data_IF_551473024432
#
_entry.id   IF_551473024432
#
_cell.length_a   1.000
_cell.length_b   1.000
_cell.length_c   1.000
_cell.angle_alpha   90.00
_cell.angle_beta   90.00
_cell.angle_gamma   90.00
#
_symmetry.space_group_name_H-M   'P 1'
#
loop_
_entity.id
_entity.type
_entity.pdbx_description
1 polymer ?
#
# COMPACT_ATOMS: atom_id res chain seq x y z
N UNK A 1 12.84 3.97 -4.97
CA UNK A 1 12.63 2.77 -4.89
C UNK A 1 11.50 2.16 -5.32
N UNK A 2 11.53 1.40 -5.15
CA UNK A 2 10.26 0.09 -5.20
C UNK A 2 10.29 -0.76 -4.05
N UNK A 3 8.99 -1.21 -3.85
CA UNK A 3 8.55 -1.83 -2.73
C UNK A 3 7.27 -3.06 -3.20
N UNK A 4 7.11 -3.69 -2.41
CA UNK A 4 5.84 -4.96 -2.95
C UNK A 4 5.37 -5.26 -1.67
N UNK A 5 3.94 -5.05 -1.73
CA UNK A 5 3.11 -4.73 -0.81
C UNK A 5 2.08 -5.66 -1.04
N UNK A 6 1.84 -6.89 -0.30
CA UNK A 6 0.41 -7.62 -0.25
C UNK A 6 -0.69 -7.34 0.68
N UNK A 7 -1.93 -6.86 0.10
CA UNK A 7 -2.99 -6.47 0.86
C UNK A 7 -3.95 -7.07 0.91
N UNK A 8 -4.03 -6.99 2.30
CA UNK A 8 -5.61 -8.06 3.03
C UNK A 8 -6.69 -6.48 2.93
N UNK A 9 -7.77 -6.81 2.66
CA UNK A 9 -8.95 -5.71 2.30
C UNK A 9 -9.99 -6.41 3.34
N UNK A 10 -11.15 -5.51 3.40
CA UNK A 10 -11.92 -5.82 4.47
C UNK A 10 -11.76 -6.27 6.02
N UNK A 11 -10.77 -6.28 6.34
CA UNK A 11 -9.81 -6.28 7.55
C UNK A 11 -10.73 -5.49 8.91
N UNK A 12 -10.43 -6.56 9.50
CA UNK A 12 -11.22 -5.67 10.88
C UNK A 12 -10.83 -4.47 12.11
N UNK A 13 -9.31 -4.80 11.33
CA UNK A 13 -8.08 -3.68 11.79
C UNK A 13 -7.33 -3.66 10.54
N UNK A 14 -7.00 -2.30 10.90
CA UNK A 14 -5.94 -1.46 10.07
C UNK A 14 -4.47 -2.32 10.29
N UNK A 15 -3.57 -2.66 9.59
CA UNK A 15 -2.11 -2.58 10.13
C UNK A 15 -1.30 -2.43 9.19
N UNK A 16 -0.41 -2.41 9.29
CA UNK A 16 1.57 -2.08 8.63
C UNK A 16 2.50 -3.37 9.04
N UNK A 17 2.59 -4.36 8.28
CA UNK A 17 3.47 -5.15 8.88
C UNK A 17 4.84 -5.37 7.78
N UNK A 18 6.01 -4.40 8.29
CA UNK A 18 7.28 -4.72 7.32
C UNK A 18 7.71 -6.08 7.48
N UNK A 19 7.83 -6.58 6.66
CA UNK A 19 8.53 -7.70 6.24
C UNK A 19 9.87 -7.76 6.28
N UNK A 20 10.12 -6.93 5.15
CA UNK A 20 12.22 -7.09 4.67
C UNK A 20 11.82 -5.30 4.49
N UNK A 21 12.78 -4.80 4.00
CA UNK A 21 13.45 -3.13 3.75
C UNK A 21 12.66 -3.01 2.19
N UNK A 22 11.81 -4.01 1.50
CA UNK A 22 11.23 -3.69 0.20
C UNK A 22 9.75 -4.58 0.44
N UNK A 23 9.50 -5.19 1.39
CA UNK A 23 8.23 -5.78 1.64
C UNK A 23 6.87 -5.40 2.79
N UNK A 24 5.71 -5.47 2.75
CA UNK A 24 5.11 -4.98 3.97
C UNK A 24 3.90 -5.91 3.34
N UNK A 25 3.24 -6.30 4.44
CA UNK A 25 1.76 -6.84 4.38
C UNK A 25 0.84 -5.64 5.34
N UNK A 26 -0.09 -5.15 4.48
CA UNK A 26 -0.77 -4.11 4.84
C UNK A 26 -2.49 -4.53 4.75
N UNK A 27 -2.65 -4.47 5.75
CA UNK A 27 -4.41 -4.80 6.18
C UNK A 27 -5.22 -3.56 6.34
N UNK A 28 -5.91 -3.42 5.68
CA UNK A 28 -7.13 -2.15 5.36
C UNK A 28 -8.59 -2.69 5.32
N UNK A 29 -9.51 -1.95 6.16
CA UNK A 29 -11.02 -1.77 6.42
C UNK A 29 -11.53 -1.88 5.25
N UNK A 30 -11.20 -0.64 3.76
CA UNK A 30 -11.70 -0.58 2.75
C UNK A 30 -11.68 -2.04 1.86
N UNK A 31 -12.68 -2.07 1.28
CA UNK A 31 -13.03 -3.44 0.51
C UNK A 31 -12.61 -2.83 -0.93
N UNK A 32 -12.19 -4.17 -1.66
CA UNK A 32 -11.59 -4.13 -2.94
C UNK A 32 -11.70 -3.23 -4.07
N UNK A 33 -12.89 -2.27 -3.52
CA UNK A 33 -13.71 -1.13 -5.53
C UNK A 33 -13.29 -0.12 -4.98
N UNK A 34 -13.85 0.37 -6.80
CA UNK A 34 -13.74 1.48 -6.52
C UNK A 34 -12.03 2.27 -6.38
N UNK A 35 -11.52 1.60 -6.11
CA UNK A 35 -9.75 1.77 -5.53
C UNK A 35 -9.96 2.43 -4.27
N UNK A 36 -10.60 2.28 -3.20
CA UNK A 36 -11.22 2.95 -1.82
C UNK A 36 -9.74 1.88 -0.89
N UNK A 37 -9.56 0.78 -1.50
CA UNK A 37 -8.44 0.25 -0.77
C UNK A 37 -7.07 0.75 -1.13
N UNK A 38 -6.56 0.85 -2.34
CA UNK A 38 -5.43 1.20 -2.84
C UNK A 38 -5.06 2.90 -2.30
N UNK A 39 -6.02 3.32 -2.39
CA UNK A 39 -6.00 4.83 -1.61
C UNK A 39 -5.53 4.64 -0.29
N UNK A 40 -5.86 3.58 -0.02
CA UNK A 40 -5.95 3.28 1.97
C UNK A 40 -4.83 3.28 2.02
N UNK A 41 -4.21 2.19 1.11
CA UNK A 41 -2.88 1.60 1.14
C UNK A 41 -1.79 2.61 0.60
N UNK A 42 -2.39 3.29 -0.18
CA UNK A 42 -0.64 4.56 -0.34
C UNK A 42 -0.91 5.36 0.68
N UNK A 43 -1.32 5.76 1.42
CA UNK A 43 -1.58 6.57 2.39
C UNK A 43 -1.16 6.46 3.19
N UNK A 44 -0.98 4.52 3.85
CA UNK A 44 -0.10 4.02 4.73
C UNK A 44 0.54 3.86 4.49
N UNK A 45 1.14 3.53 3.44
CA UNK A 45 2.51 3.42 2.74
C UNK A 45 3.34 5.19 3.16
N UNK A 46 2.67 6.17 2.79
CA UNK A 46 3.04 7.84 2.90
C UNK A 46 3.61 7.76 4.57
N UNK A 47 2.87 7.59 5.35
CA UNK A 47 2.99 7.92 6.64
C UNK A 47 4.31 6.68 6.84
N UNK A 48 3.96 5.62 6.77
CA UNK A 48 5.04 4.48 7.30
C UNK A 48 6.92 5.21 6.95
N UNK A 49 6.77 5.64 5.44
CA UNK A 49 7.83 6.13 4.57
C UNK A 49 8.28 7.47 5.03
N UNK A 50 7.33 8.38 5.91
CA UNK A 50 7.22 9.71 6.25
C UNK A 50 7.19 10.68 5.08
N UNK A 51 6.58 10.85 3.86
CA UNK A 51 6.51 11.04 2.65
C UNK A 51 4.71 11.53 2.38
N UNK A 52 4.49 12.78 1.55
CA UNK A 52 3.20 13.02 1.14
C UNK A 52 2.87 11.66 0.04
N UNK A 53 1.80 11.38 -0.16
CA UNK A 53 1.03 10.37 -1.00
C UNK A 53 1.66 10.57 -2.32
N UNK A 54 1.72 11.63 -2.53
CA UNK A 54 1.82 12.39 -3.66
C UNK A 54 3.12 11.72 -4.73
N UNK A 55 4.12 10.94 -3.40
CA UNK A 55 5.19 10.76 -3.87
C UNK A 55 5.10 9.01 -4.06
N UNK A 56 4.12 8.52 -4.09
CA UNK A 56 3.63 7.17 -3.59
C UNK A 56 3.01 6.65 -4.79
N UNK A 57 3.29 5.75 -5.65
CA UNK A 57 2.52 5.59 -7.29
C UNK A 57 2.21 4.08 -6.99
N UNK A 58 1.21 3.02 -7.56
CA UNK A 58 1.03 2.08 -7.83
C UNK A 58 1.36 1.72 -8.97
N UNK A 59 2.55 0.53 -9.55
CA UNK A 59 3.20 0.55 -10.63
C UNK A 59 2.14 -0.62 -10.74
N UNK A 60 1.85 -1.89 -10.15
CA UNK A 60 1.36 -3.11 -10.92
C UNK A 60 0.41 -3.77 -9.73
N UNK A 61 -0.66 -4.57 -10.06
CA UNK A 61 -1.29 -4.95 -8.83
C UNK A 61 -2.32 -4.49 -8.77
N UNK A 62 -3.53 -3.18 -9.50
CA UNK A 62 -4.04 -2.13 -8.92
C UNK A 62 -5.38 -3.07 -8.02
N UNK A 63 -5.54 -4.31 -8.95
CA UNK A 63 -6.77 -5.38 -8.57
C UNK A 63 -5.96 -6.71 -8.32
N UNK A 64 -5.25 -6.68 -7.75
CA UNK A 64 -4.85 -7.56 -7.49
C UNK A 64 -3.90 -7.19 -5.87
N UNK A 65 -3.94 -8.95 -4.62
CA UNK A 65 -3.29 -8.88 -3.12
C UNK A 65 -1.91 -7.72 -3.23
N UNK A 66 -1.22 -8.66 -3.79
CA UNK A 66 0.30 -8.47 -4.23
C UNK A 66 0.43 -6.61 -5.35
N UNK A 67 0.92 -6.08 -4.88
CA UNK A 67 1.11 -4.66 -5.55
C UNK A 67 2.45 -4.14 -5.59
N UNK A 68 2.87 -3.43 -6.18
CA UNK A 68 4.31 -2.90 -6.98
C UNK A 68 4.18 -1.64 -6.82
N UNK A 69 4.70 -1.25 -5.34
CA UNK A 69 4.48 0.95 -5.48
C UNK A 69 5.98 1.67 -5.83
N UNK A 70 6.06 2.53 -6.24
CA UNK A 70 7.10 3.59 -6.20
C UNK A 70 7.23 4.17 -4.98
N UNK A 71 8.11 4.48 -4.55
CA UNK A 71 7.98 5.36 -3.22
C UNK A 71 9.60 6.40 -3.66
N UNK A 72 8.64 7.40 -3.17
CA UNK A 72 9.45 8.38 -3.33
C UNK A 72 10.74 9.29 -4.87
N UNK A 73 10.19 8.95 -5.76
CA UNK A 73 10.57 8.33 -6.92
C UNK A 73 9.96 10.03 -7.77
N UNK A 74 10.11 10.76 -8.34
CA UNK A 74 10.16 11.97 -9.02
C UNK A 74 8.76 11.90 -10.31
#
# INVERSE_FOLDING_TARGET
MLITVRVKTGAKQESVRKISDDRFEISVREQPEKNLANRRVVALVAIEFGMPASKIRILKGHRQRSKTLSIGSR
#
